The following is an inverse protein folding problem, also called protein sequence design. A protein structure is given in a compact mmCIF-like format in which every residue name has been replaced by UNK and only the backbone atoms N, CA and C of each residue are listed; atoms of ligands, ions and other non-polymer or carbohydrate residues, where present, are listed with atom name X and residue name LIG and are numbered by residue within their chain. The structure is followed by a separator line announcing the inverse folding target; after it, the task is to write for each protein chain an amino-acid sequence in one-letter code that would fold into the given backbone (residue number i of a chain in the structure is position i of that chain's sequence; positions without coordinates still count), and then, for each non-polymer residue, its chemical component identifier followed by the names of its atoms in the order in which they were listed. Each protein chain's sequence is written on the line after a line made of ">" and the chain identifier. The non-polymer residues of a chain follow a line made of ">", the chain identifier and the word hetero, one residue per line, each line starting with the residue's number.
data_IF_556766501474
#
_entry.id   IF_556766501474
#
_cell.length_a   1.000
_cell.length_b   1.000
_cell.length_c   1.000
_cell.angle_alpha   90.00
_cell.angle_beta   90.00
_cell.angle_gamma   90.00
#
_symmetry.space_group_name_H-M   'P 1'
#
loop_
_entity.id
_entity.type
_entity.pdbx_description
1 polymer ?
#
# COMPACT_ATOMS: atom_id res chain seq x y z
N UNK A 1 2.31 -7.43 -32.69
CA UNK A 1 3.07 -6.07 -31.55
C UNK A 1 2.50 -5.12 -31.22
N UNK A 2 1.60 -4.17 -32.39
CA UNK A 2 1.18 -3.11 -32.70
C UNK A 2 -0.40 -3.24 -32.46
N UNK A 3 -0.93 -4.94 -32.32
CA UNK A 3 -2.48 -4.60 -31.92
C UNK A 3 -2.57 -5.05 -30.29
N UNK A 4 -1.60 -5.20 -29.56
CA UNK A 4 -1.87 -5.18 -27.89
C UNK A 4 -2.20 -3.54 -27.55
N UNK A 5 -1.92 -2.42 -28.51
CA UNK A 5 -2.06 -1.22 -27.37
C UNK A 5 -3.57 -0.93 -28.45
N UNK A 6 -3.79 -1.52 -28.93
CA UNK A 6 -5.43 -0.86 -29.79
C UNK A 6 -6.09 -1.88 -29.35
N UNK A 7 -5.79 -2.65 -28.41
CA UNK A 7 -6.75 -3.76 -27.75
C UNK A 7 -7.83 -2.97 -26.73
N UNK A 8 -8.98 -2.86 -26.40
CA UNK A 8 -9.32 -1.90 -24.79
C UNK A 8 -9.64 -3.61 -23.74
N UNK A 9 -9.17 -4.29 -23.98
CA UNK A 9 -9.22 -5.43 -23.01
C UNK A 9 -7.62 -6.04 -22.20
N UNK A 10 -6.47 -5.20 -23.24
CA UNK A 10 -5.65 -5.12 -22.53
C UNK A 10 -5.30 -3.69 -21.69
N UNK A 11 -5.87 -2.56 -22.18
CA UNK A 11 -5.74 -1.70 -20.62
C UNK A 11 -6.78 -1.47 -20.01
N UNK A 12 -8.24 -2.29 -19.84
CA UNK A 12 -8.73 -2.53 -18.79
C UNK A 12 -7.94 -3.74 -18.38
N UNK A 13 -7.29 -4.75 -18.26
CA UNK A 13 -6.45 -5.81 -17.75
C UNK A 13 -5.66 -5.11 -16.99
N UNK A 14 -4.93 -4.00 -17.59
CA UNK A 14 -3.53 -2.91 -17.04
C UNK A 14 -4.23 -1.79 -15.85
N UNK A 15 -5.20 -1.63 -16.20
CA UNK A 15 -5.89 -0.98 -15.03
C UNK A 15 -6.51 -1.31 -13.87
N UNK A 16 -7.17 -2.64 -14.32
CA UNK A 16 -7.63 -3.33 -12.86
C UNK A 16 -6.50 -4.26 -12.10
N UNK A 17 -5.31 -4.69 -12.99
CA UNK A 17 -4.17 -4.84 -12.31
C UNK A 17 -3.46 -3.88 -11.57
N UNK A 18 -3.43 -2.38 -12.14
CA UNK A 18 -2.71 -1.55 -11.35
C UNK A 18 -3.44 -1.35 -9.91
N UNK A 19 -5.15 -0.94 -9.96
CA UNK A 19 -6.07 -0.73 -9.02
C UNK A 19 -5.25 -2.29 -7.64
N UNK A 20 -5.45 -3.22 -8.23
CA UNK A 20 -5.42 -3.91 -7.64
C UNK A 20 -4.10 -4.39 -6.63
N UNK A 21 -2.78 -3.78 -7.36
CA UNK A 21 -1.76 -3.87 -6.67
C UNK A 21 -1.62 -2.63 -5.78
N UNK A 22 -2.33 -1.51 -6.21
CA UNK A 22 -2.71 0.03 -5.36
C UNK A 22 -3.41 -0.55 -4.02
N UNK A 23 -4.24 -1.53 -3.91
CA UNK A 23 -5.23 -1.45 -3.03
C UNK A 23 -4.14 -2.97 -1.89
N UNK A 24 -3.60 -3.56 -2.74
CA UNK A 24 -2.68 -4.87 -1.93
C UNK A 24 -1.37 -3.46 -1.19
N UNK A 25 -1.28 -2.61 -1.66
CA UNK A 25 -0.18 -1.83 -1.32
C UNK A 25 -0.59 -1.12 -0.50
N UNK A 26 -1.78 -0.14 -0.71
CA UNK A 26 -2.32 0.68 0.59
C UNK A 26 -2.73 -0.45 2.04
N UNK A 27 -2.95 -1.29 1.81
CA UNK A 27 -3.60 -2.34 2.87
C UNK A 27 -2.89 -2.33 3.98
N UNK A 28 -1.32 -2.48 4.02
CA UNK A 28 0.06 -2.87 4.79
C UNK A 28 -0.34 -1.25 5.36
N UNK A 29 -0.10 0.26 5.02
CA UNK A 29 -0.01 1.14 5.34
C UNK A 29 -1.00 1.72 6.08
N UNK A 30 -1.94 1.72 5.91
CA UNK A 30 -3.24 1.51 6.72
C UNK A 30 -2.82 0.50 8.22
N UNK A 31 -3.24 -0.49 8.19
CA UNK A 31 -2.97 -1.56 9.08
C UNK A 31 -1.93 -0.41 10.11
N UNK A 32 -0.73 -0.55 9.72
CA UNK A 32 0.37 0.50 10.54
C UNK A 32 0.09 2.00 10.94
N UNK A 33 -0.69 2.86 10.55
CA UNK A 33 -1.05 3.82 10.98
C UNK A 33 -2.27 3.90 11.61
N UNK A 34 -3.53 3.49 11.64
CA UNK A 34 -4.34 2.44 12.67
C UNK A 34 -3.85 1.96 13.72
N UNK A 35 -2.94 1.52 13.71
CA UNK A 35 -1.98 0.77 14.77
C UNK A 35 -1.28 1.57 16.07
N UNK A 36 -0.65 2.33 15.24
CA UNK A 36 0.30 3.52 15.40
C UNK A 36 -0.65 4.67 16.37
N UNK A 37 -1.79 4.88 15.88
CA UNK A 37 -2.90 6.29 16.12
C UNK A 37 -3.98 5.55 17.79
N UNK A 38 -3.43 4.05 17.74
CA UNK A 38 -3.84 3.57 19.43
C UNK A 38 -2.91 3.72 20.36
N UNK A 39 -1.80 4.30 20.10
CA UNK A 39 -0.49 3.80 21.19
C UNK A 39 -0.65 5.33 22.49
N UNK A 40 -1.04 5.01 23.38
CA UNK A 40 -0.28 6.30 24.28
C UNK A 40 0.88 7.19 24.65
N UNK A 41 0.93 8.36 24.71
CA UNK A 41 1.59 9.19 24.24
C UNK A 41 3.30 8.63 24.98
N UNK A 42 3.36 8.11 26.00
CA UNK A 42 4.61 7.63 26.64
C UNK A 42 4.89 6.54 25.75
N UNK A 43 4.67 5.39 25.05
CA UNK A 43 5.22 4.37 24.00
C UNK A 43 4.97 5.06 22.71
N UNK A 44 4.14 6.20 22.28
CA UNK A 44 3.83 6.31 21.11
C UNK A 44 5.25 6.80 20.50
N UNK A 45 5.97 7.23 20.70
CA UNK A 45 7.87 7.58 20.23
C UNK A 45 8.43 6.18 19.54
N UNK A 46 8.08 5.24 20.18
CA UNK A 46 8.70 4.09 20.17
C UNK A 46 8.16 3.55 18.74
N UNK A 47 6.88 3.22 19.26
CA UNK A 47 6.07 2.51 18.23
C UNK A 47 5.60 3.47 16.79
N UNK A 48 5.73 4.65 16.79
CA UNK A 48 5.70 5.46 15.54
C UNK A 48 7.05 5.30 14.79
N UNK A 49 8.26 5.26 15.81
CA UNK A 49 9.76 4.45 15.07
C UNK A 49 9.55 3.33 14.87
N UNK A 50 8.99 2.38 14.94
CA UNK A 50 8.97 0.94 14.72
C UNK A 50 7.94 0.80 13.59
N UNK A 51 7.17 1.28 14.09
CA UNK A 51 5.60 1.38 12.91
C UNK A 51 6.21 2.01 11.27
N UNK A 52 6.80 3.38 11.19
CA UNK A 52 7.64 3.58 10.24
C UNK A 52 8.58 2.99 9.18
N UNK A 53 9.30 1.88 10.58
CA UNK A 53 10.63 1.15 9.91
C UNK A 53 10.10 0.01 9.24
N UNK A 54 8.91 -0.82 10.21
CA UNK A 54 7.97 -1.78 9.45
C UNK A 54 7.30 -1.21 8.34
N UNK A 55 6.30 0.22 7.52
CA UNK A 55 6.04 0.46 6.75
C UNK A 55 7.31 0.67 5.50
N UNK A 56 8.54 1.01 5.99
CA UNK A 56 9.56 1.23 5.10
C UNK A 56 10.00 -0.57 4.50
N UNK A 57 10.00 -0.96 5.69
CA UNK A 57 10.45 -2.54 5.05
C UNK A 57 9.55 -3.75 4.36
N UNK A 58 7.90 -3.13 4.89
CA UNK A 58 7.04 -3.85 4.17
C UNK A 58 6.24 -3.12 2.69
N UNK A 59 7.09 -2.20 2.09
CA UNK A 59 7.40 -1.54 0.79
C UNK A 59 7.76 -3.09 -0.24
#
# INVERSE_FOLDING_TARGET
>A
MLELFYDPSAWASLLTLTVMEIVLGIDNVVFISVLVARLPDAKAKHARQLGLALALVFR
#
